data_IF_001555529297
#
_entry.id   IF_001555529297
#
_cell.length_a   1.000
_cell.length_b   1.000
_cell.length_c   1.000
_cell.angle_alpha   90.00
_cell.angle_beta   90.00
_cell.angle_gamma   90.00
#
_symmetry.space_group_name_H-M   'P 1'
#
loop_
_entity.id
_entity.type
_entity.pdbx_description
1 polymer ?
#
# COMPACT_ATOMS: atom_id res chain seq x y z
N UNK A 1 7.49 -8.50 -13.67
CA UNK A 1 7.26 -9.91 -13.90
C UNK A 1 6.97 -10.41 -12.44
N UNK A 2 5.91 -10.97 -12.38
CA UNK A 2 5.38 -11.36 -11.24
C UNK A 2 6.24 -12.38 -10.30
N UNK A 3 6.63 -13.50 -11.09
CA UNK A 3 7.20 -14.51 -10.59
C UNK A 3 9.03 -13.67 -9.97
N UNK A 4 9.30 -13.35 -10.99
CA UNK A 4 10.67 -12.59 -10.38
C UNK A 4 10.44 -11.72 -9.05
N UNK A 5 9.65 -11.15 -8.63
CA UNK A 5 9.11 -10.44 -7.22
C UNK A 5 9.27 -11.24 -6.19
N UNK A 6 7.98 -12.52 -6.55
CA UNK A 6 8.01 -13.60 -5.76
C UNK A 6 9.42 -14.36 -5.17
N UNK A 7 10.30 -14.60 -6.33
CA UNK A 7 11.63 -15.17 -5.58
C UNK A 7 12.15 -14.36 -5.06
N UNK A 8 12.16 -12.44 -5.33
CA UNK A 8 12.74 -11.56 -4.65
C UNK A 8 12.36 -11.45 -3.37
N UNK A 9 10.99 -11.66 -3.44
CA UNK A 9 10.29 -11.40 -2.01
C UNK A 9 10.54 -13.28 -0.77
N UNK A 10 10.86 -13.89 -1.51
CA UNK A 10 11.59 -15.40 -0.97
C UNK A 10 13.00 -15.00 -0.52
N UNK A 11 13.95 -14.67 -1.33
CA UNK A 11 15.18 -14.66 -0.93
C UNK A 11 15.52 -13.27 0.02
N UNK A 12 14.57 -12.44 -0.03
CA UNK A 12 15.10 -10.72 1.21
C UNK A 12 14.55 -11.82 2.53
N UNK A 13 13.29 -12.22 2.66
CA UNK A 13 13.24 -12.84 4.23
C UNK A 13 13.97 -14.22 4.50
N UNK A 14 14.78 -14.91 3.19
CA UNK A 14 15.50 -15.81 3.95
C UNK A 14 17.13 -15.24 3.95
N UNK A 15 17.65 -13.84 3.67
CA UNK A 15 18.80 -13.50 3.76
C UNK A 15 18.76 -12.34 4.84
N UNK A 16 17.61 -12.10 5.54
CA UNK A 16 17.03 -11.05 6.25
C UNK A 16 16.03 -11.93 7.32
N UNK A 17 16.42 -12.00 8.33
CA UNK A 17 15.52 -13.17 8.75
C UNK A 17 14.33 -12.39 10.10
N UNK A 18 14.81 -10.90 10.06
CA UNK A 18 14.11 -10.22 10.92
C UNK A 18 13.13 -9.42 10.23
N UNK A 19 13.19 -9.90 8.66
CA UNK A 19 12.39 -9.09 7.58
C UNK A 19 11.21 -10.56 7.66
N UNK A 20 9.57 -10.52 8.14
CA UNK A 20 8.68 -10.89 8.49
C UNK A 20 7.83 -11.19 6.85
N UNK A 21 7.79 -9.87 6.44
CA UNK A 21 6.74 -9.68 5.21
C UNK A 21 7.79 -8.64 4.17
N UNK A 22 7.42 -8.95 2.66
CA UNK A 22 8.03 -8.41 1.62
C UNK A 22 6.36 -8.23 0.79
N UNK A 23 6.11 -6.74 0.23
CA UNK A 23 5.37 -5.92 -0.25
C UNK A 23 5.34 -5.57 -1.31
N UNK A 24 4.52 -5.67 -2.81
CA UNK A 24 5.09 -4.91 -3.78
C UNK A 24 4.10 -3.74 -3.95
N UNK A 25 4.45 -2.54 -3.84
CA UNK A 25 3.47 -1.38 -3.83
C UNK A 25 3.12 -0.88 -5.66
N UNK A 26 1.70 -0.96 -5.64
CA UNK A 26 0.87 -0.57 -6.89
C UNK A 26 1.28 0.92 -7.29
N UNK A 27 0.90 0.61 -8.77
CA UNK A 27 0.91 2.09 -9.64
C UNK A 27 2.45 2.37 -9.73
N UNK A 28 2.70 3.75 -10.34
CA UNK A 28 3.68 4.17 -10.69
C UNK A 28 4.92 4.07 -9.75
N UNK A 29 6.58 4.62 -9.74
CA UNK A 29 7.52 4.35 -8.68
C UNK A 29 6.97 5.58 -8.02
N UNK A 30 7.76 5.26 -6.75
CA UNK A 30 7.74 6.08 -5.60
C UNK A 30 8.63 7.13 -5.71
N UNK A 31 8.83 8.33 -5.83
CA UNK A 31 9.80 9.31 -5.80
C UNK A 31 9.98 9.55 -4.48
N UNK A 32 9.17 9.01 -3.32
CA UNK A 32 9.77 9.57 -2.06
C UNK A 32 11.43 9.04 -1.71
N UNK A 33 12.23 9.63 -1.50
CA UNK A 33 13.55 8.62 -1.03
C UNK A 33 13.83 8.07 0.45
N UNK A 34 12.80 8.26 1.16
CA UNK A 34 12.67 7.46 2.52
C UNK A 34 11.18 7.95 3.12
N UNK A 35 10.66 6.44 4.08
CA UNK A 35 9.65 6.84 4.47
C UNK A 35 9.76 6.89 6.26
N UNK A 36 10.04 8.70 6.64
CA UNK A 36 10.76 8.72 8.37
C UNK A 36 9.77 8.86 8.72
N UNK A 37 8.05 8.79 8.66
CA UNK A 37 7.04 8.97 9.49
C UNK A 37 5.92 7.72 9.18
N UNK A 38 5.44 7.44 10.16
CA UNK A 38 4.12 6.72 10.19
C UNK A 38 2.73 7.99 10.31
N UNK A 39 1.40 7.64 9.86
CA UNK A 39 0.44 8.56 10.25
C UNK A 39 -0.27 8.20 11.44
N UNK A 40 -0.28 8.89 12.45
CA UNK A 40 -0.40 7.94 13.84
C UNK A 40 -1.88 7.33 14.08
N UNK A 41 -1.88 6.51 13.99
CA UNK A 41 -3.35 5.64 14.14
C UNK A 41 -3.94 4.93 15.47
N UNK A 42 -5.21 4.95 15.56
CA UNK A 42 -5.51 4.02 16.98
C UNK A 42 -6.83 3.54 16.22
N UNK A 43 -7.29 2.51 16.42
CA UNK A 43 -8.82 2.00 16.91
C UNK A 43 -10.10 3.10 16.87
N UNK A 44 -10.09 4.21 15.90
CA UNK A 44 -10.85 4.53 15.93
C UNK A 44 -12.41 4.17 15.10
N UNK A 45 -13.58 4.95 14.94
CA UNK A 45 -14.75 4.68 14.42
C UNK A 45 -14.12 4.98 12.91
N UNK A 46 -13.71 6.32 12.71
CA UNK A 46 -13.53 6.19 11.15
C UNK A 46 -11.90 5.32 10.69
N UNK A 47 -11.10 4.88 11.36
CA UNK A 47 -10.01 4.25 10.70
C UNK A 47 -10.60 2.80 10.83
N UNK A 48 -11.66 2.17 11.03
CA UNK A 48 -12.29 0.62 11.13
C UNK A 48 -13.00 0.83 10.20
N UNK A 49 -13.96 2.30 10.25
CA UNK A 49 -15.13 1.95 8.98
C UNK A 49 -14.21 2.55 7.41
N UNK A 50 -12.61 3.12 7.48
CA UNK A 50 -12.01 2.91 6.18
C UNK A 50 -11.53 1.73 5.97
N UNK A 51 -11.37 1.02 6.92
CA UNK A 51 -10.42 -0.73 6.66
C UNK A 51 -11.39 -1.29 6.40
N UNK A 52 -13.15 -1.33 6.52
CA UNK A 52 -14.26 -1.62 6.45
C UNK A 52 -14.27 -1.48 4.85
N UNK A 53 -14.79 -0.03 3.94
CA UNK A 53 -14.83 0.42 3.12
C UNK A 53 -13.57 -0.33 2.13
N UNK A 54 -11.90 -0.27 2.20
CA UNK A 54 -11.10 -1.20 1.80
C UNK A 54 -12.00 -2.33 1.02
N UNK A 55 -11.85 -3.35 2.26
CA UNK A 55 -12.47 -4.59 2.16
C UNK A 55 -13.33 -4.94 1.61
N UNK A 56 -14.46 -4.29 1.54
CA UNK A 56 -15.89 -4.00 1.32
C UNK A 56 -15.43 -4.14 -0.73
N UNK A 57 -14.93 -2.81 -1.18
CA UNK A 57 -14.56 -2.46 -2.42
C UNK A 57 -13.51 -3.84 -3.26
N UNK A 58 -12.58 -4.50 -2.53
CA UNK A 58 -11.36 -5.27 -2.68
C UNK A 58 -12.87 -6.83 -2.82
N UNK A 59 -14.02 -7.05 -1.61
CA UNK A 59 -14.46 -7.99 -1.89
C UNK A 59 -15.43 -7.97 -3.10
N UNK A 60 -16.03 -7.07 -3.51
CA UNK A 60 -16.98 -7.07 -4.15
C UNK A 60 -16.40 -6.94 -5.88
N UNK A 61 -15.34 -6.50 -6.21
CA UNK A 61 -14.17 -6.57 -7.33
C UNK A 61 -13.77 -8.01 -7.59
N UNK A 62 -13.58 -8.87 -6.59
CA UNK A 62 -13.48 -10.55 -6.47
C UNK A 62 -14.45 -11.09 -6.70
N UNK A 63 -15.53 -10.74 -6.71
CA UNK A 63 -16.99 -11.18 -7.05
C UNK A 63 -17.02 -11.02 -8.50
N UNK A 64 -16.84 -9.65 -8.71
CA UNK A 64 -17.17 -9.48 -9.95
C UNK A 64 -16.44 -10.24 -11.23
N UNK A 65 -15.17 -10.35 -10.49
CA UNK A 65 -14.25 -11.72 -11.32
C UNK A 65 -14.08 -13.35 -11.01
N UNK A 66 -15.11 -13.45 -10.50
CA UNK A 66 -15.77 -14.80 -9.94
C UNK A 66 -14.39 -15.57 -9.03
N UNK A 67 -13.63 -15.01 -8.62
CA UNK A 67 -12.12 -15.56 -8.16
C UNK A 67 -12.13 -15.83 -6.72
N UNK A 68 -13.82 -15.95 -6.16
CA UNK A 68 -13.75 -16.33 -4.63
C UNK A 68 -13.17 -17.81 -4.16
N UNK A 69 -13.52 -18.34 -5.68
CA UNK A 69 -13.48 -20.03 -5.58
C UNK A 69 -11.99 -19.83 -5.86
N UNK A 70 -11.03 -19.35 -6.25
CA UNK A 70 -9.70 -19.27 -7.12
C UNK A 70 -8.43 -19.17 -5.39
N UNK A 71 -9.33 -18.17 -4.53
CA UNK A 71 -8.75 -17.69 -3.17
C UNK A 71 -8.96 -18.11 -1.91
N UNK A 72 -8.09 -18.89 -1.16
CA UNK A 72 -8.91 -18.93 -0.04
C UNK A 72 -9.50 -18.35 0.96
N UNK A 73 -8.15 -17.24 0.92
CA UNK A 73 -8.74 -15.90 1.89
C UNK A 73 -8.18 -14.55 1.17
N UNK A 74 -8.50 -13.42 1.24
CA UNK A 74 -7.59 -12.31 1.09
C UNK A 74 -8.23 -11.52 1.89
N UNK A 75 -7.18 -11.13 3.27
CA UNK A 75 -7.27 -10.18 4.01
C UNK A 75 -6.91 -8.78 3.45
N UNK A 76 -7.39 -7.75 3.85
CA UNK A 76 -7.30 -6.44 3.81
C UNK A 76 -6.44 -5.51 4.87
N UNK A 77 -5.24 -5.07 4.70
CA UNK A 77 -4.62 -4.96 6.28
C UNK A 77 -4.90 -2.94 5.87
N UNK A 78 -4.91 -2.42 6.79
CA UNK A 78 -5.01 -0.72 6.56
C UNK A 78 -3.45 -0.80 7.13
N UNK A 79 -2.67 0.15 6.57
CA UNK A 79 -1.09 0.62 7.64
C UNK A 79 -0.78 1.61 7.50
N UNK A 80 -0.32 2.50 8.54
CA UNK A 80 -0.40 3.78 9.04
C UNK A 80 1.36 4.25 8.54
N UNK A 81 0.61 4.36 6.85
CA UNK A 81 1.90 4.95 5.49
C UNK A 81 1.29 5.41 4.93
N UNK A 82 1.90 6.79 4.68
CA UNK A 82 1.93 7.63 3.39
C UNK A 82 2.66 7.39 2.63
N UNK A 83 2.93 7.18 1.34
CA UNK A 83 3.69 7.35 0.35
C UNK A 83 3.14 8.46 -0.71
N UNK A 84 3.89 9.16 -1.22
CA UNK A 84 3.93 10.13 -2.14
C UNK A 84 4.35 11.61 -1.83
N UNK A 85 4.73 12.09 -0.79
CA UNK A 85 4.79 13.25 -0.09
C UNK A 85 5.43 14.19 -1.04
N UNK A 86 6.49 13.41 -1.46
CA UNK A 86 7.16 14.64 -2.42
C UNK A 86 6.63 14.96 -3.69
N UNK A 87 5.35 14.50 -3.87
CA UNK A 87 4.94 14.96 -5.51
C UNK A 87 4.53 16.57 -4.91
N UNK A 88 3.65 16.48 -3.65
CA UNK A 88 2.51 17.47 -3.14
C UNK A 88 4.00 18.40 -2.60
N UNK A 89 5.53 18.37 -2.38
CA UNK A 89 6.42 19.23 -1.87
C UNK A 89 6.94 19.60 -3.19
N UNK A 90 7.20 19.45 -4.42
CA UNK A 90 7.49 19.45 -5.84
C UNK A 90 6.30 20.95 -6.61
N UNK A 91 5.21 20.40 -6.54
CA UNK A 91 4.38 20.97 -6.88
C UNK A 91 3.97 22.30 -6.56
N UNK A 92 4.38 22.72 -5.01
CA UNK A 92 4.34 23.79 -4.59
C UNK A 92 5.39 24.66 -4.98
N UNK A 93 6.88 24.18 -5.07
CA UNK A 93 7.80 24.61 -4.74
C UNK A 93 7.93 25.48 -6.59
N UNK A 94 7.18 24.64 -7.45
CA UNK A 94 6.98 25.06 -8.78
C UNK A 94 6.23 26.49 -9.15
N UNK A 95 5.24 26.53 -7.97
CA UNK A 95 4.28 27.82 -7.91
C UNK A 95 4.60 29.05 -7.11
N UNK A 96 5.92 28.64 -5.93
CA UNK A 96 6.45 29.27 -5.71
C UNK A 96 7.76 29.96 -6.51
N UNK A 97 7.69 29.54 -7.18
CA UNK A 97 9.06 29.98 -8.02
C UNK A 97 8.51 30.63 -9.52
N UNK A 98 7.65 30.71 -9.41
CA UNK A 98 7.06 31.38 -10.42
C UNK A 98 6.51 32.41 -10.47
N UNK A 99 6.32 32.68 -8.55
CA UNK A 99 5.48 34.12 -7.75
C UNK A 99 7.84 34.91 -7.62
N UNK A 100 7.09 36.09 -8.63
CA UNK A 100 8.58 37.47 -8.40
C UNK A 100 8.87 38.15 -7.17
N UNK A 101 8.22 37.47 -5.96
CA UNK A 101 8.48 38.37 -4.59
C UNK A 101 9.31 37.47 -4.03
N UNK A 102 10.06 38.65 -3.75
CA UNK A 102 11.32 37.93 -2.96
C UNK A 102 11.28 37.26 -1.66
N UNK A 103 12.05 36.22 -1.20
CA UNK A 103 12.10 35.55 -0.44
C UNK A 103 12.73 35.93 0.97
N UNK A 104 11.93 36.34 2.10
CA UNK A 104 12.94 36.93 3.20
C UNK A 104 13.19 35.82 3.92
N UNK A 105 14.92 35.57 3.71
CA UNK A 105 15.24 34.46 4.60
C UNK A 105 15.33 34.08 6.01
N UNK A 106 14.40 34.93 6.81
CA UNK A 106 14.08 34.77 7.99
C UNK A 106 13.12 33.97 8.16
N UNK A 107 12.21 34.19 7.05
CA UNK A 107 10.90 33.12 6.82
C UNK A 107 11.66 31.91 6.64
N UNK A 108 11.43 30.63 7.88
CA UNK A 108 11.60 29.49 7.13
C UNK A 108 10.57 29.11 6.08
N UNK A 109 11.09 28.59 4.84
CA UNK A 109 10.12 28.36 3.50
C UNK A 109 8.87 27.28 4.15
N UNK A 110 7.80 27.46 4.12
CA UNK A 110 6.66 26.81 3.99
C UNK A 110 7.19 25.19 3.38
N UNK A 111 8.17 25.21 2.56
CA UNK A 111 8.80 24.19 2.15
C UNK A 111 9.38 23.64 3.09
N UNK A 112 10.20 24.11 4.01
CA UNK A 112 10.84 23.24 4.96
C UNK A 112 9.85 22.79 6.60
N UNK A 113 8.81 23.78 6.29
CA UNK A 113 8.19 23.44 7.43
C UNK A 113 7.31 22.18 7.07
N UNK A 114 7.00 21.96 5.54
CA UNK A 114 6.48 20.96 5.09
C UNK A 114 6.84 19.39 5.10
N UNK A 115 8.21 19.39 5.37
CA UNK A 115 8.75 18.11 5.60
C UNK A 115 8.33 17.97 6.37
N UNK A 116 8.03 18.55 7.68
CA UNK A 116 7.43 18.80 9.02
C UNK A 116 5.98 18.44 8.80
N UNK A 117 5.06 18.24 7.80
CA UNK A 117 3.68 17.97 7.47
C UNK A 117 3.82 17.06 7.89
N UNK A 118 3.05 16.50 9.10
CA UNK A 118 2.31 15.15 9.54
C UNK A 118 1.85 13.91 8.77
N UNK A 119 2.48 13.24 8.23
CA UNK A 119 1.72 12.18 7.94
C UNK A 119 0.15 11.91 7.81
N UNK A 120 -0.83 12.03 7.19
CA UNK A 120 -2.18 12.08 7.43
C UNK A 120 -3.11 10.76 6.70
N UNK A 121 -2.23 10.70 5.56
CA UNK A 121 -2.79 9.23 5.08
C UNK A 121 -2.48 7.64 5.54
N UNK A 122 -3.12 6.70 4.51
CA UNK A 122 -2.96 5.39 5.10
C UNK A 122 -2.52 4.61 3.50
N UNK A 123 -2.60 3.57 3.74
CA UNK A 123 -1.61 2.67 2.71
C UNK A 123 -3.18 1.36 3.11
N UNK A 124 -3.12 0.61 1.98
CA UNK A 124 -4.10 -0.70 1.88
C UNK A 124 -3.00 -1.85 1.36
N UNK A 125 -2.85 -2.95 2.26
CA UNK A 125 -2.00 -3.86 1.52
C UNK A 125 -2.91 -5.17 1.51
N UNK A 126 -3.54 -5.74 0.06
CA UNK A 126 -4.52 -6.99 -0.61
C UNK A 126 -3.33 -8.00 0.28
N UNK A 127 -3.85 -8.98 0.54
CA UNK A 127 -2.87 -10.22 1.46
C UNK A 127 -4.39 -11.39 0.51
N UNK A 128 -3.26 -11.66 -0.60
CA UNK A 128 -4.17 -13.03 -1.60
C UNK A 128 -3.09 -13.97 -0.27
N UNK A 129 -4.16 -15.02 -0.28
CA UNK A 129 -3.53 -16.42 0.10
C UNK A 129 -4.50 -17.72 -0.17
N UNK A 130 -3.34 -18.54 -0.29
CA UNK A 130 -3.78 -20.19 -1.08
C UNK A 130 -3.12 -20.96 -0.24
N UNK A 131 -3.94 -21.59 0.52
CA UNK A 131 -3.40 -22.65 0.85
C UNK A 131 -4.43 -23.94 1.40
N UNK A 132 -4.01 -25.40 1.71
CA UNK A 132 -4.94 -26.39 1.62
C UNK A 132 -5.05 -26.72 3.48
N UNK A 133 -4.08 -26.14 3.90
CA UNK A 133 -4.23 -27.03 5.56
C UNK A 133 -4.06 -25.84 6.32
N UNK A 134 -3.80 -24.31 6.07
CA UNK A 134 -3.63 -23.12 6.35
C UNK A 134 -2.39 -22.99 7.30
N UNK A 135 -1.47 -24.35 7.46
CA UNK A 135 -0.25 -24.16 7.74
C UNK A 135 0.55 -23.59 7.07
N UNK A 136 0.65 -24.02 5.78
CA UNK A 136 1.31 -23.54 4.94
C UNK A 136 0.70 -22.71 3.61
N UNK A 137 1.48 -21.73 3.06
CA UNK A 137 0.58 -21.02 2.37
C UNK A 137 1.22 -20.19 1.53
N UNK A 138 0.67 -19.99 0.21
CA UNK A 138 1.23 -18.98 -0.91
C UNK A 138 0.37 -17.79 -1.21
N UNK A 139 1.09 -16.62 -1.61
CA UNK A 139 -0.21 -15.51 -2.19
C UNK A 139 -0.43 -16.19 -3.85
N UNK A 140 -1.64 -15.75 -4.00
CA UNK A 140 -1.90 -15.84 -5.48
C UNK A 140 -1.00 -14.75 -6.12
N UNK A 141 -0.80 -15.46 -7.61
CA UNK A 141 -0.23 -15.09 -8.41
C UNK A 141 -0.98 -14.22 -9.63
N UNK A 142 -0.76 -12.48 -9.63
CA UNK A 142 -1.76 -12.04 -10.76
C UNK A 142 -1.49 -12.17 -12.10
N UNK A 143 -2.11 -13.06 -13.02
CA UNK A 143 -2.47 -13.10 -14.05
C UNK A 143 -1.91 -14.95 -14.14
N UNK A 144 -2.02 -15.51 -13.35
CA UNK A 144 -2.39 -16.48 -13.27
C UNK A 144 -3.37 -17.04 -12.65
N UNK A 145 -3.34 -16.87 -11.41
CA UNK A 145 -4.89 -17.50 -10.19
C UNK A 145 -5.78 -16.60 -10.36
N UNK A 146 -5.64 -15.57 -11.19
CA UNK A 146 -6.87 -14.35 -11.44
C UNK A 146 -6.73 -13.36 -12.25
N UNK A 147 -7.00 -12.94 -13.27
CA UNK A 147 -7.19 -11.81 -13.82
C UNK A 147 -6.29 -10.80 -13.36
N UNK A 148 -4.64 -10.06 -14.11
CA UNK A 148 -4.25 -9.45 -13.82
C UNK A 148 -5.15 -7.67 -13.55
N UNK A 149 -6.29 -7.57 -14.62
CA UNK A 149 -6.93 -6.21 -14.54
C UNK A 149 -7.83 -6.79 -13.43
N UNK A 150 -8.41 -7.16 -12.65
CA UNK A 150 -8.64 -7.42 -11.49
C UNK A 150 -8.37 -6.43 -10.47
N UNK A 151 -6.81 -6.94 -10.01
CA UNK A 151 -5.86 -6.11 -9.03
C UNK A 151 -5.94 -4.74 -9.82
N UNK A 152 -5.82 -4.44 -10.84
CA UNK A 152 -5.94 -2.98 -11.36
C UNK A 152 -7.39 -2.10 -10.81
N UNK A 153 -8.28 -3.14 -11.18
CA UNK A 153 -9.90 -2.57 -10.58
C UNK A 153 -9.89 -2.17 -9.55
N UNK A 154 -9.39 -3.40 -8.55
CA UNK A 154 -8.86 -2.91 -7.02
C UNK A 154 -8.48 -1.80 -6.95
N UNK A 155 -7.20 -1.66 -7.16
CA UNK A 155 -6.07 -0.77 -6.87
C UNK A 155 -6.96 0.56 -7.39
N UNK A 156 -7.37 0.90 -8.48
CA UNK A 156 -8.20 1.81 -9.06
C UNK A 156 -9.09 2.42 -7.82
N UNK A 157 -10.10 1.58 -8.00
CA UNK A 157 -11.74 1.48 -6.93
C UNK A 157 -11.69 1.95 -5.81
N UNK A 158 -10.38 1.08 -5.10
CA UNK A 158 -10.04 1.48 -3.37
C UNK A 158 -9.45 3.19 -3.31
N UNK A 159 -8.85 3.29 -4.39
CA UNK A 159 -8.04 4.93 -4.30
C UNK A 159 -8.70 5.60 -4.72
N UNK A 160 -10.30 5.71 -5.07
CA UNK A 160 -10.84 6.46 -5.85
C UNK A 160 -11.98 6.53 -5.18
N UNK A 161 -12.70 5.65 -4.20
CA UNK A 161 -13.83 5.70 -3.81
C UNK A 161 -13.28 5.61 -1.76
N UNK A 162 -12.28 5.38 -1.45
CA UNK A 162 -12.15 5.74 -0.25
C UNK A 162 -10.80 7.03 -0.05
N UNK A 163 -11.39 7.88 0.86
CA UNK A 163 -10.61 9.31 1.11
C UNK A 163 -9.53 8.57 1.94
N UNK A 164 -8.16 9.61 1.41
CA UNK A 164 -6.60 8.94 2.64
C UNK A 164 -6.31 8.05 2.43
N UNK A 165 -6.55 7.12 1.19
CA UNK A 165 -5.45 6.01 1.29
C UNK A 165 -4.34 6.79 -0.08
N UNK A 166 -3.38 6.59 0.64
CA UNK A 166 -2.34 6.61 -0.79
C UNK A 166 -1.96 6.07 -1.33
N UNK A 167 -1.47 4.60 -1.11
CA UNK A 167 -1.16 3.44 -2.13
C UNK A 167 -1.91 1.89 -1.68
N UNK A 168 -2.13 1.31 -2.45
CA UNK A 168 -2.52 0.21 -2.60
C UNK A 168 -1.41 -0.73 -2.65
N UNK A 169 -1.06 -1.76 -1.86
CA UNK A 169 0.29 -2.66 -1.78
C UNK A 169 -0.20 -4.27 -1.89
N UNK A 170 0.37 -4.92 -2.72
CA UNK A 170 0.59 -6.42 -2.86
C UNK A 170 1.18 -6.98 -2.13
N UNK A 171 1.22 -8.14 -0.70
CA UNK A 171 1.54 -8.92 -0.20
C UNK A 171 2.65 -10.30 -0.93
N UNK A 172 4.00 -9.95 -0.84
CA UNK A 172 4.32 -10.95 -1.77
C UNK A 172 4.74 -12.52 -1.21
N UNK A 173 4.75 -12.40 0.74
CA UNK A 173 5.01 -13.43 1.45
C UNK A 173 4.40 -14.89 1.51
N UNK A 174 4.99 -15.80 1.62
CA UNK A 174 4.72 -17.46 1.77
C UNK A 174 4.22 -17.61 2.98
N UNK A 175 3.40 -18.78 3.91
CA UNK A 175 3.97 -18.93 5.10
C UNK A 175 4.31 -19.83 5.18
N UNK A 176 5.40 -20.54 5.83
CA UNK A 176 6.12 -19.42 6.30
C UNK A 176 6.94 -18.49 5.90
N UNK A 177 7.66 -17.30 6.03
CA UNK A 177 8.25 -16.97 7.74
C UNK A 177 6.42 -16.21 8.35
N UNK A 178 5.87 -15.78 7.17
CA UNK A 178 4.54 -14.62 7.78
C UNK A 178 3.66 -15.71 8.17
N UNK A 179 2.38 -15.29 8.29
CA UNK A 179 1.17 -15.72 9.00
C UNK A 179 -0.01 -15.30 8.02
N UNK A 180 -1.16 -15.99 7.88
CA UNK A 180 -2.54 -14.97 7.19
C UNK A 180 -2.59 -14.11 6.99
N UNK A 181 -3.09 -13.78 8.16
CA UNK A 181 -3.50 -12.33 9.11
C UNK A 181 -1.90 -11.55 9.67
N UNK A 182 -2.06 -10.31 9.14
CA UNK A 182 -1.00 -9.29 9.35
C UNK A 182 -1.06 -8.86 11.11
N UNK A 183 -1.63 -9.50 11.86
CA UNK A 183 -1.53 -9.43 13.83
C UNK A 183 -1.35 -10.39 14.45
#
# INVERSE_FOLDING_TARGET
>A
NWNELFILARLITKACHHINRVVYILGKKILDAEITQVTRTSLTQDIVDKARACDYHAMVIMKNHKAYSAISQMPVVLIPIQFDRQIYLNHHEEINNNSNEPVDERIIPLTRLRSIASSFQHSVVLRTFLTKDFMTGRPAVPGETFPLEMLDEMCQTIKTNVPGISRVLYDLTSKPPATTEWE
#
